data_IF_866654459842
#
_entry.id   IF_866654459842
#
_cell.length_a   1.000
_cell.length_b   1.000
_cell.length_c   1.000
_cell.angle_alpha   90.00
_cell.angle_beta   90.00
_cell.angle_gamma   90.00
#
_symmetry.space_group_name_H-M   'P 1'
#
loop_
_entity.id
_entity.type
_entity.pdbx_description
1 polymer ?
#
# COMPACT_ATOMS: atom_id res chain seq x y z
N UNK A 1 -23.41 25.77 3.57
CA UNK A 1 -23.41 24.65 3.93
C UNK A 1 -22.88 23.84 2.80
N UNK A 2 -22.85 24.22 1.49
CA UNK A 2 -22.76 23.69 0.24
C UNK A 2 -21.00 23.77 0.34
N UNK A 3 -20.76 24.81 0.03
CA UNK A 3 -19.18 25.49 0.09
C UNK A 3 -18.24 24.50 0.84
N UNK A 4 -18.68 24.47 2.45
CA UNK A 4 -17.45 23.71 3.01
C UNK A 4 -17.56 21.82 2.48
N UNK A 5 -18.96 21.61 2.42
CA UNK A 5 -18.86 20.25 1.79
C UNK A 5 -18.59 19.90 0.59
N UNK A 6 -18.25 20.61 -0.57
CA UNK A 6 -17.51 20.79 -1.59
C UNK A 6 -15.86 20.92 -1.34
N UNK A 7 -15.53 21.79 -0.45
CA UNK A 7 -14.25 21.64 0.15
C UNK A 7 -13.68 20.32 0.77
N UNK A 8 -14.35 19.96 1.86
CA UNK A 8 -14.24 18.86 2.25
C UNK A 8 -13.92 17.49 1.49
N UNK A 9 -15.02 17.32 0.36
CA UNK A 9 -14.77 16.40 -0.59
C UNK A 9 -13.76 16.53 -1.84
N UNK A 10 -13.06 17.84 -1.85
CA UNK A 10 -12.20 18.01 -2.85
C UNK A 10 -10.74 17.74 -1.69
N UNK A 11 -10.75 18.19 -0.77
CA UNK A 11 -9.61 18.04 -0.19
C UNK A 11 -9.46 16.09 0.37
N UNK A 12 -10.56 16.08 0.44
CA UNK A 12 -10.42 14.21 0.65
C UNK A 12 -10.07 13.35 -0.53
N UNK A 13 -10.86 13.88 -1.85
CA UNK A 13 -10.19 13.22 -3.05
C UNK A 13 -8.57 14.24 -3.33
N UNK A 14 -8.17 15.19 -3.34
CA UNK A 14 -6.52 15.59 -3.27
C UNK A 14 -6.23 14.50 -2.53
N UNK A 15 -5.89 13.87 -1.43
CA UNK A 15 -5.55 13.45 0.11
C UNK A 15 -5.55 11.61 -0.67
N UNK A 16 -6.52 11.50 -1.30
CA UNK A 16 -6.81 9.98 -1.86
C UNK A 16 -5.52 10.23 -3.00
N UNK A 17 -5.79 10.86 -4.12
CA UNK A 17 -4.43 10.82 -5.18
C UNK A 17 -3.20 10.92 -4.58
N UNK A 18 -2.91 11.75 -3.56
CA UNK A 18 -1.44 11.88 -2.88
C UNK A 18 -1.18 10.46 -2.15
N UNK A 19 -2.00 9.69 -2.02
CA UNK A 19 -2.17 8.78 -0.69
C UNK A 19 -2.00 7.19 -1.56
N UNK A 20 -2.78 7.01 -2.92
CA UNK A 20 -2.70 6.19 -4.33
C UNK A 20 -1.44 6.41 -4.52
N UNK A 21 -0.26 7.38 -4.80
CA UNK A 21 0.75 7.89 -5.64
C UNK A 21 1.86 7.58 -4.29
N UNK A 22 1.77 7.47 -2.99
CA UNK A 22 2.17 7.04 -2.35
C UNK A 22 2.47 5.68 -2.06
N UNK A 23 1.11 5.45 -2.43
CA UNK A 23 0.83 3.86 -2.44
C UNK A 23 1.95 2.83 -3.63
N UNK A 24 1.75 3.79 -4.59
CA UNK A 24 2.20 3.05 -6.07
C UNK A 24 3.99 3.43 -6.03
N UNK A 25 4.03 4.22 -5.05
CA UNK A 25 5.89 4.59 -5.12
C UNK A 25 6.83 4.57 -4.12
N UNK A 26 5.87 3.18 -3.17
CA UNK A 26 6.31 2.82 -1.85
C UNK A 26 7.06 1.39 -2.12
N UNK A 27 8.52 1.78 -1.86
CA UNK A 27 9.16 0.89 -2.01
C UNK A 27 10.17 0.63 -0.87
N UNK A 28 11.02 -0.63 -0.52
CA UNK A 28 11.99 -0.83 0.23
C UNK A 28 13.04 -0.34 0.38
N UNK A 29 13.69 0.42 1.15
CA UNK A 29 14.91 1.65 1.34
C UNK A 29 15.71 0.27 1.36
N UNK A 30 17.03 0.18 0.94
CA UNK A 30 18.33 -0.16 1.44
C UNK A 30 18.25 -0.22 2.70
N UNK A 31 18.98 -1.31 3.84
CA UNK A 31 19.41 -2.03 4.72
C UNK A 31 17.63 -1.99 5.19
N UNK A 32 16.95 -1.68 4.77
CA UNK A 32 15.33 -1.63 5.76
C UNK A 32 15.04 -3.33 5.41
N UNK A 33 14.60 -3.45 7.25
CA UNK A 33 14.00 -4.89 7.13
C UNK A 33 13.13 -4.91 6.39
N UNK A 34 12.33 -6.32 5.78
CA UNK A 34 11.36 -6.71 5.14
C UNK A 34 9.80 -6.72 6.27
N UNK A 35 10.12 -6.93 7.77
CA UNK A 35 9.31 -6.30 8.70
C UNK A 35 9.02 -5.05 8.19
N UNK A 36 9.81 -4.32 8.91
CA UNK A 36 9.36 -2.96 9.02
C UNK A 36 9.28 -2.59 7.43
N UNK A 37 9.52 -2.38 6.13
CA UNK A 37 8.50 -2.92 4.99
C UNK A 37 7.27 -3.13 4.91
N UNK A 38 7.03 -4.28 5.27
CA UNK A 38 5.27 -4.82 5.89
C UNK A 38 5.04 -3.95 6.28
N UNK A 39 4.95 -3.04 7.39
CA UNK A 39 4.61 -2.03 8.35
C UNK A 39 4.23 -1.15 7.66
N UNK A 40 5.24 -0.39 7.07
CA UNK A 40 4.91 0.71 5.96
C UNK A 40 3.83 0.98 5.22
N UNK A 41 3.95 -0.18 4.28
CA UNK A 41 3.04 -1.07 3.53
C UNK A 41 1.59 -0.82 4.45
N UNK A 42 1.49 -1.56 5.30
CA UNK A 42 0.19 -1.77 6.05
C UNK A 42 -0.45 -0.97 6.54
N UNK A 43 0.18 0.16 6.77
CA UNK A 43 0.01 1.99 7.50
C UNK A 43 -0.56 2.72 6.15
N UNK A 44 0.53 2.43 5.39
CA UNK A 44 -0.12 3.72 4.15
C UNK A 44 -1.42 2.47 3.35
N UNK A 45 -1.71 1.80 3.17
CA UNK A 45 -2.76 0.76 2.34
C UNK A 45 -3.77 1.34 3.61
N UNK A 46 -4.26 1.02 5.03
CA UNK A 46 -5.02 1.36 6.03
C UNK A 46 -4.91 2.79 6.11
N UNK A 47 -4.29 3.80 5.39
CA UNK A 47 -4.69 5.51 5.35
C UNK A 47 -5.45 5.81 3.90
N UNK A 48 -4.93 5.04 2.56
CA UNK A 48 -5.39 5.27 1.68
C UNK A 48 -6.31 4.32 1.30
N UNK A 49 -6.77 3.29 1.64
CA UNK A 49 -8.03 2.61 1.91
C UNK A 49 -8.78 1.95 3.34
N UNK A 50 -8.95 2.82 4.13
CA UNK A 50 -9.40 3.09 5.42
C UNK A 50 -11.15 2.51 5.35
N UNK A 51 -11.83 2.98 4.01
CA UNK A 51 -13.17 2.49 3.66
C UNK A 51 -13.41 0.95 2.95
N UNK A 52 -12.46 0.42 2.91
CA UNK A 52 -12.19 -0.91 2.27
C UNK A 52 -12.48 -2.33 3.21
N UNK A 53 -13.40 -3.14 2.80
CA UNK A 53 -13.15 -4.16 3.71
C UNK A 53 -11.69 -4.75 4.22
N UNK A 54 -11.39 -5.30 5.02
CA UNK A 54 -10.37 -5.70 5.78
C UNK A 54 -9.61 -6.96 4.85
N UNK A 55 -9.86 -8.25 4.24
CA UNK A 55 -10.07 -8.87 3.34
C UNK A 55 -9.15 -8.25 1.50
N UNK A 56 -9.93 -6.96 1.53
CA UNK A 56 -9.76 -6.20 -0.25
C UNK A 56 -8.54 -5.53 0.77
N UNK A 57 -7.70 -4.87 1.61
CA UNK A 57 -6.84 -3.98 2.32
C UNK A 57 -5.83 -4.83 2.20
N UNK A 58 -5.70 -6.36 2.89
CA UNK A 58 -5.10 -7.59 3.20
C UNK A 58 -4.06 -7.46 1.77
N UNK A 59 -4.97 -8.29 0.67
CA UNK A 59 -4.96 -8.03 -1.02
C UNK A 59 -3.62 -6.83 -1.57
N UNK A 60 -4.32 -5.61 -1.15
CA UNK A 60 -3.48 -4.76 -1.66
C UNK A 60 -2.10 -4.47 -1.06
N UNK A 61 -2.04 -4.11 0.22
CA UNK A 61 -0.63 -4.91 1.17
C UNK A 61 -0.17 -5.68 0.70
N UNK A 62 -0.11 -6.88 0.35
CA UNK A 62 0.36 -8.24 -0.03
C UNK A 62 1.20 -7.79 -1.45
N UNK A 63 0.11 -7.22 -2.45
CA UNK A 63 0.45 -6.68 -3.89
C UNK A 63 1.35 -5.38 -3.78
N UNK A 64 1.43 -4.15 -3.04
CA UNK A 64 2.11 -3.51 -3.13
C UNK A 64 3.69 -3.62 -2.40
N UNK A 65 3.96 -4.35 -1.09
CA UNK A 65 4.73 -5.25 -0.60
C UNK A 65 5.76 -5.96 -1.42
N UNK A 66 4.60 -6.97 -2.22
CA UNK A 66 5.45 -7.08 -3.56
C UNK A 66 6.48 -6.49 -4.63
N UNK A 67 5.34 -5.66 -5.07
CA UNK A 67 5.67 -4.63 -6.20
C UNK A 67 7.00 -3.88 -5.45
N UNK A 68 6.77 -3.63 -4.20
CA UNK A 68 7.57 -2.40 -3.64
C UNK A 68 9.05 -3.02 -3.36
N UNK A 69 9.42 -4.63 -3.04
CA UNK A 69 10.42 -4.79 -2.76
C UNK A 69 12.38 -4.49 -3.56
N UNK A 70 12.99 -3.83 -2.90
CA UNK A 70 13.90 -3.93 -3.51
C UNK A 70 14.56 -4.68 -4.79
N UNK A 71 14.72 -5.71 -3.91
CA UNK A 71 16.11 -7.22 -4.74
C UNK A 71 14.65 -7.89 -5.55
N UNK A 72 15.07 -8.06 -6.62
CA UNK A 72 14.82 -9.25 -7.60
C UNK A 72 14.75 -10.44 -7.10
N UNK A 73 15.32 -11.04 -6.30
CA UNK A 73 15.65 -11.93 -5.99
C UNK A 73 14.75 -12.38 -4.90
N UNK A 74 14.80 -11.56 -3.78
CA UNK A 74 13.89 -11.31 -2.47
C UNK A 74 12.38 -11.50 -3.29
N UNK A 75 11.91 -10.36 -4.23
CA UNK A 75 10.41 -10.60 -4.82
C UNK A 75 10.59 -12.17 -6.05
N UNK A 76 11.36 -12.51 -6.21
CA UNK A 76 11.00 -13.81 -6.78
C UNK A 76 10.38 -15.37 -6.12
N UNK A 77 11.43 -14.94 -4.62
CA UNK A 77 11.57 -15.63 -3.70
C UNK A 77 10.09 -16.16 -3.44
N UNK A 78 9.63 -14.52 -2.65
CA UNK A 78 8.47 -14.33 -2.01
C UNK A 78 6.66 -15.22 -3.23
N UNK A 79 7.43 -14.68 -4.44
CA UNK A 79 6.62 -14.64 -5.33
C UNK A 79 6.08 -16.78 -5.60
N UNK A 80 7.05 -16.95 -5.49
CA UNK A 80 7.61 -18.29 -5.65
C UNK A 80 7.03 -19.07 -4.27
N UNK A 81 6.97 -18.61 -3.08
CA UNK A 81 6.29 -19.28 -2.05
C UNK A 81 4.85 -18.97 -1.81
N UNK A 82 4.21 -18.16 -2.53
CA UNK A 82 2.50 -17.67 -2.60
C UNK A 82 2.13 -18.76 -3.17
N UNK A 83 3.03 -18.92 -4.45
CA UNK A 83 2.46 -20.18 -5.75
C UNK A 83 2.42 -21.14 -5.09
N UNK A 84 3.36 -21.83 -3.99
CA UNK A 84 2.94 -22.89 -3.00
C UNK A 84 2.50 -23.23 -2.25
N UNK A 85 1.22 -22.26 -1.61
CA UNK A 85 0.50 -22.28 -0.55
C UNK A 85 -1.12 -22.14 -1.24
N UNK A 86 -0.91 -21.55 -2.44
CA UNK A 86 -2.44 -22.11 -2.89
C UNK A 86 -2.60 -23.03 -3.86
#
# INVERSE_FOLDING_TARGET
>A
VLDNALKLRFAARANLIDAERRLSQIRQQPMQSLRQFAADVSDVVREVHSDLPNEAREQLQIHAFIGGLADSTTRRFVRRKRESYT
#
